data_IF_136576842566
#
_entry.id   IF_136576842566
#
_cell.length_a   1.000
_cell.length_b   1.000
_cell.length_c   1.000
_cell.angle_alpha   90.00
_cell.angle_beta   90.00
_cell.angle_gamma   90.00
#
_symmetry.space_group_name_H-M   'P 1'
#
loop_
_entity.id
_entity.type
_entity.pdbx_description
1 polymer ?
#
# COMPACT_ATOMS: atom_id res chain seq x y z
N UNK A 1 27.40 4.52 14.26
CA UNK A 1 25.89 4.71 13.35
C UNK A 1 25.77 4.23 11.70
N UNK A 2 26.72 4.71 10.97
CA UNK A 2 26.62 4.29 9.78
C UNK A 2 27.49 3.01 9.31
N UNK A 3 29.03 2.92 10.49
CA UNK A 3 29.31 1.41 10.11
C UNK A 3 28.40 0.80 10.86
N UNK A 4 27.88 0.62 12.12
CA UNK A 4 27.07 -0.62 12.50
C UNK A 4 26.11 -0.97 11.70
N UNK A 5 25.42 -0.33 11.16
CA UNK A 5 24.52 -0.28 10.19
C UNK A 5 24.89 -0.89 9.26
N UNK A 6 26.20 -1.32 8.09
CA UNK A 6 26.39 -1.46 7.06
C UNK A 6 26.83 -3.15 8.08
N UNK A 7 27.68 -2.78 8.95
CA UNK A 7 27.87 -4.57 10.03
C UNK A 7 26.54 -5.62 9.53
N UNK A 8 25.39 -4.57 10.52
CA UNK A 8 23.84 -5.12 10.95
C UNK A 8 23.86 -5.90 9.46
N UNK A 9 23.69 -5.25 8.34
CA UNK A 9 23.09 -5.40 6.67
C UNK A 9 24.03 -6.67 6.33
N UNK A 10 25.44 -6.81 6.10
CA UNK A 10 26.20 -7.95 5.89
C UNK A 10 26.26 -9.32 6.89
N UNK A 11 25.29 -8.88 7.93
CA UNK A 11 24.82 -10.14 8.98
C UNK A 11 23.80 -10.71 8.69
N UNK A 12 22.58 -9.50 7.68
CA UNK A 12 21.37 -9.96 7.55
C UNK A 12 21.84 -10.76 6.53
N UNK A 13 22.56 -10.16 5.51
CA UNK A 13 23.05 -11.10 4.30
C UNK A 13 23.99 -12.57 4.42
N UNK A 14 24.55 -12.71 5.14
CA UNK A 14 24.64 -13.69 5.50
C UNK A 14 23.79 -14.75 6.13
N UNK A 15 23.16 -14.57 7.02
CA UNK A 15 21.81 -14.99 7.61
C UNK A 15 21.07 -15.79 6.81
N UNK A 16 20.49 -14.95 5.69
CA UNK A 16 19.41 -15.03 4.64
C UNK A 16 20.29 -15.53 3.54
N UNK A 17 21.32 -15.62 3.38
CA UNK A 17 22.48 -16.36 1.75
C UNK A 17 22.04 -15.47 0.80
N UNK A 18 21.73 -14.40 0.74
CA UNK A 18 20.78 -13.42 0.11
C UNK A 18 21.59 -12.08 -0.08
N UNK A 19 21.29 -11.32 -1.13
CA UNK A 19 21.64 -9.59 -1.14
C UNK A 19 20.46 -8.97 -0.50
N UNK A 20 20.85 -7.93 -0.02
CA UNK A 20 19.77 -6.92 1.11
C UNK A 20 19.69 -5.69 0.37
N UNK A 21 18.25 -5.75 -0.12
CA UNK A 21 18.06 -4.20 -0.54
C UNK A 21 17.34 -3.68 1.19
N UNK A 22 17.46 -2.40 0.82
CA UNK A 22 16.45 -1.48 2.44
C UNK A 22 15.68 -0.33 1.82
N UNK A 23 14.65 -0.97 2.10
CA UNK A 23 13.18 0.14 1.75
C UNK A 23 12.40 0.67 3.21
N UNK A 24 12.90 1.59 3.32
CA UNK A 24 12.19 2.30 4.44
C UNK A 24 11.76 3.85 4.57
N UNK A 25 10.38 3.99 4.31
CA UNK A 25 9.93 5.14 4.46
C UNK A 25 9.52 5.74 6.13
N UNK A 26 9.58 7.09 6.07
CA UNK A 26 9.56 7.88 7.30
C UNK A 26 8.01 7.95 7.66
N UNK A 27 7.89 7.90 8.90
CA UNK A 27 6.21 8.09 9.69
C UNK A 27 6.78 8.93 10.75
N UNK A 28 7.82 9.83 10.83
CA UNK A 28 7.78 10.57 11.93
C UNK A 28 6.58 11.69 11.52
N UNK A 29 5.98 12.56 12.61
CA UNK A 29 5.38 13.29 12.26
C UNK A 29 5.66 15.13 11.48
N UNK A 30 5.72 15.54 10.13
CA UNK A 30 6.02 16.39 9.52
C UNK A 30 6.91 15.64 8.72
N UNK A 31 7.35 14.76 8.65
CA UNK A 31 8.55 14.17 8.05
C UNK A 31 7.93 12.71 7.31
N UNK A 32 6.99 12.20 7.02
CA UNK A 32 6.10 11.28 6.35
C UNK A 32 6.40 11.13 4.79
N UNK A 33 7.13 9.99 4.70
CA UNK A 33 6.96 9.67 3.62
C UNK A 33 6.37 8.35 3.04
N UNK A 34 5.85 8.36 1.64
CA UNK A 34 5.31 7.04 1.12
C UNK A 34 5.85 6.45 0.29
N UNK A 35 5.47 4.84 -0.08
CA UNK A 35 5.66 4.71 -1.23
C UNK A 35 6.16 5.46 -2.72
N UNK A 36 6.52 5.96 -3.33
CA UNK A 36 5.48 6.95 -4.84
C UNK A 36 6.38 6.26 -5.92
N UNK A 37 6.08 6.33 -7.07
CA UNK A 37 6.85 6.14 -8.50
C UNK A 37 8.05 6.18 -8.93
N UNK A 38 8.76 7.67 -8.25
CA UNK A 38 10.13 7.81 -8.28
C UNK A 38 11.02 6.45 -7.73
N UNK A 39 10.47 6.18 -7.11
CA UNK A 39 11.70 4.86 -5.93
C UNK A 39 12.00 3.80 -6.85
N UNK A 40 11.07 3.83 -8.54
CA UNK A 40 11.36 2.78 -9.36
C UNK A 40 12.82 3.11 -9.67
N UNK A 41 13.46 4.21 -9.86
CA UNK A 41 14.18 4.83 -10.77
C UNK A 41 16.00 4.61 -10.11
N UNK A 42 15.55 4.65 -8.50
CA UNK A 42 16.58 4.62 -7.17
C UNK A 42 16.81 2.61 -7.05
N UNK A 43 15.95 2.25 -7.64
CA UNK A 43 15.75 0.68 -7.28
C UNK A 43 16.49 0.16 -8.19
N UNK A 44 16.03 0.57 -9.82
CA UNK A 44 16.85 0.30 -11.30
C UNK A 44 18.58 0.31 -11.14
N UNK A 45 18.79 1.27 -10.68
CA UNK A 45 20.25 1.70 -10.62
C UNK A 45 20.97 0.34 -9.57
N UNK A 46 20.42 0.74 -8.38
CA UNK A 46 21.16 -0.77 -7.51
C UNK A 46 20.92 -2.16 -8.14
N UNK A 47 19.91 -2.53 -8.60
CA UNK A 47 19.79 -4.09 -9.53
C UNK A 47 20.71 -3.94 -10.56
N UNK A 48 20.86 -2.88 -11.65
CA UNK A 48 21.71 -2.85 -12.18
C UNK A 48 22.65 -3.83 -11.94
N UNK A 49 23.40 -3.17 -10.42
CA UNK A 49 24.64 -2.76 -10.02
C UNK A 49 24.92 -4.74 -9.20
N UNK A 50 23.94 -5.00 -8.88
CA UNK A 50 23.85 -5.86 -8.46
C UNK A 50 23.82 -7.62 -9.32
N UNK A 51 23.14 -6.86 -10.31
CA UNK A 51 22.94 -8.07 -11.81
C UNK A 51 21.93 -8.85 -10.80
N UNK A 52 22.00 -10.25 -11.68
CA UNK A 52 20.97 -11.23 -11.72
C UNK A 52 21.69 -11.99 -10.13
N UNK A 53 20.41 -12.06 -9.00
CA UNK A 53 20.91 -12.95 -8.35
C UNK A 53 20.48 -14.00 -8.12
N UNK A 54 20.79 -14.96 -6.92
CA UNK A 54 19.79 -16.25 -6.81
C UNK A 54 18.71 -15.91 -5.85
N UNK A 55 18.85 -15.31 -4.77
CA UNK A 55 17.96 -14.49 -3.84
C UNK A 55 18.52 -13.15 -3.99
N UNK A 56 17.27 -12.38 -3.18
CA UNK A 56 17.27 -10.44 -2.74
C UNK A 56 16.43 -11.18 -1.45
N UNK A 57 16.78 -10.09 -0.29
CA UNK A 57 16.16 -9.95 0.80
C UNK A 57 15.60 -8.48 0.41
N UNK A 58 14.35 -8.23 0.76
CA UNK A 58 14.13 -6.75 0.57
C UNK A 58 14.01 -6.51 2.27
N UNK A 59 14.47 -5.78 3.34
CA UNK A 59 14.05 -5.36 4.46
C UNK A 59 13.38 -3.90 3.99
N UNK A 60 11.97 -4.05 4.30
CA UNK A 60 10.86 -3.27 4.06
C UNK A 60 9.99 -2.67 5.37
N UNK A 61 10.49 -1.27 5.76
CA UNK A 61 9.57 -0.51 6.90
C UNK A 61 9.00 0.58 5.99
N UNK A 62 7.26 0.15 6.28
CA UNK A 62 6.21 0.99 5.66
C UNK A 62 4.83 1.38 5.85
N UNK A 63 4.06 2.90 5.90
CA UNK A 63 3.00 3.11 6.23
C UNK A 63 2.52 2.70 4.68
N UNK A 64 2.74 2.69 3.58
CA UNK A 64 2.37 2.34 2.34
C UNK A 64 2.25 3.26 1.53
N UNK A 65 1.21 3.51 0.22
CA UNK A 65 1.84 4.36 -0.48
C UNK A 65 0.83 4.12 -2.20
N UNK A 66 1.54 4.40 -2.98
CA UNK A 66 1.07 4.04 -4.11
C UNK A 66 0.87 2.41 -4.46
N UNK A 67 -0.11 1.84 -4.83
CA UNK A 67 -0.11 0.96 -5.00
C UNK A 67 0.14 -0.07 -6.14
N UNK A 68 0.10 0.99 -7.48
CA UNK A 68 0.78 0.49 -8.52
C UNK A 68 2.03 0.61 -8.71
N UNK A 69 2.93 1.55 -7.87
CA UNK A 69 4.50 1.76 -7.71
C UNK A 69 4.69 0.51 -6.92
N UNK A 70 4.02 0.00 -5.85
CA UNK A 70 4.79 -1.29 -5.33
C UNK A 70 4.36 -2.48 -5.89
N UNK A 71 3.40 -2.90 -6.40
CA UNK A 71 3.34 -3.74 -7.84
C UNK A 71 4.74 -3.83 -8.84
N UNK A 72 4.82 -2.44 -8.99
CA UNK A 72 5.93 -2.34 -10.32
C UNK A 72 7.53 -2.83 -9.58
N UNK A 73 7.47 -2.43 -8.53
CA UNK A 73 8.63 -2.58 -7.23
C UNK A 73 8.62 -3.93 -7.35
N UNK A 74 7.74 -4.76 -6.69
CA UNK A 74 7.52 -5.96 -6.61
C UNK A 74 7.97 -6.99 -7.92
N UNK A 75 7.60 -6.31 -9.22
CA UNK A 75 8.07 -6.96 -9.91
C UNK A 75 9.15 -6.80 -10.73
N UNK A 76 9.86 -5.55 -10.72
CA UNK A 76 11.04 -5.09 -10.96
C UNK A 76 11.92 -5.93 -10.63
N UNK A 77 11.77 -6.06 -8.93
CA UNK A 77 12.78 -7.20 -8.02
C UNK A 77 13.30 -8.74 -8.60
N UNK A 78 11.91 -8.84 -8.82
CA UNK A 78 11.39 -10.17 -9.65
C UNK A 78 12.56 -10.52 -10.61
N UNK A 79 12.90 -9.64 -11.46
CA UNK A 79 13.43 -9.58 -12.39
C UNK A 79 15.04 -10.01 -12.68
N UNK A 80 15.86 -9.39 -11.04
CA UNK A 80 16.38 -9.83 -10.80
C UNK A 80 16.79 -11.07 -9.65
N UNK A 81 16.12 -11.45 -9.18
CA UNK A 81 16.19 -12.84 -8.35
C UNK A 81 15.53 -13.94 -8.73
N UNK A 82 16.01 -15.52 -8.48
CA UNK A 82 15.01 -16.56 -8.43
C UNK A 82 14.45 -16.75 -7.28
N UNK A 83 14.92 -16.07 -5.95
CA UNK A 83 14.17 -15.81 -5.05
C UNK A 83 13.76 -14.60 -4.56
N UNK A 84 12.91 -14.26 -4.33
CA UNK A 84 12.39 -12.59 -3.68
C UNK A 84 11.95 -13.21 -2.23
N UNK A 85 12.64 -12.30 -1.17
CA UNK A 85 12.52 -12.67 0.31
C UNK A 85 11.66 -11.02 1.37
N UNK A 86 11.31 -11.13 1.43
CA UNK A 86 10.33 -9.86 2.36
C UNK A 86 11.06 -9.92 3.72
N UNK A 87 11.47 -9.01 4.02
CA UNK A 87 11.95 -8.41 5.73
C UNK A 87 11.50 -7.71 6.46
N UNK A 88 10.38 -7.75 7.68
CA UNK A 88 9.37 -6.71 8.27
C UNK A 88 9.72 -6.77 9.44
N UNK A 89 10.78 -5.71 9.47
CA UNK A 89 11.02 -5.49 11.41
C UNK A 89 10.06 -4.87 12.45
N UNK A 90 9.21 -4.39 11.91
CA UNK A 90 7.96 -3.56 12.51
C UNK A 90 6.58 -3.69 11.70
N UNK A 91 7.01 -3.01 10.47
CA UNK A 91 5.37 -2.69 9.79
C UNK A 91 6.10 -2.58 8.69
N UNK A 92 4.77 -3.55 7.35
CA UNK A 92 4.75 -2.99 6.06
C UNK A 92 2.79 -3.02 5.74
N UNK A 93 2.43 -2.03 5.50
CA UNK A 93 0.90 -1.90 6.27
C UNK A 93 0.61 -0.90 4.27
N UNK A 94 -0.74 -1.42 4.20
CA UNK A 94 -1.16 -1.33 2.80
C UNK A 94 -0.59 -1.47 1.80
N UNK A 95 0.19 -1.17 0.87
CA UNK A 95 0.70 -1.53 -0.22
C UNK A 95 2.23 -2.02 0.10
N UNK A 96 2.73 -1.52 0.78
CA UNK A 96 3.57 -2.45 1.93
C UNK A 96 3.30 -3.73 1.86
N UNK A 97 2.39 -4.44 2.61
CA UNK A 97 1.18 -5.44 2.62
C UNK A 97 1.20 -5.96 1.00
N UNK A 98 0.94 -5.56 0.20
CA UNK A 98 1.45 -6.05 -1.48
C UNK A 98 2.82 -6.02 -1.67
N UNK A 99 3.49 -5.25 -1.56
CA UNK A 99 4.93 -5.84 -1.86
C UNK A 99 5.56 -7.17 -1.00
N UNK A 100 4.85 -7.22 0.13
CA UNK A 100 5.32 -8.27 0.51
C UNK A 100 4.40 -9.85 0.29
N UNK A 101 3.40 -9.93 -0.09
CA UNK A 101 2.63 -10.68 -1.03
C UNK A 101 3.24 -11.48 -1.64
N UNK A 102 4.15 -10.45 -2.83
CA UNK A 102 4.56 -10.97 -4.16
C UNK A 102 6.01 -11.75 -3.78
N UNK A 103 6.32 -11.37 -2.50
CA UNK A 103 7.66 -12.55 -2.30
C UNK A 103 7.61 -13.62 -2.46
N UNK A 104 8.05 -14.68 -2.25
CA UNK A 104 8.29 -16.03 -2.24
C UNK A 104 8.34 -16.45 -0.49
N UNK A 105 8.97 -15.96 0.14
CA UNK A 105 9.17 -15.60 1.50
C UNK A 105 8.58 -14.09 2.48
N UNK A 106 8.07 -14.18 3.51
CA UNK A 106 7.80 -12.92 4.59
C UNK A 106 8.60 -13.65 5.24
N UNK A 107 9.38 -12.69 6.03
CA UNK A 107 10.02 -12.97 7.87
C UNK A 107 9.63 -12.24 8.46
N UNK A 108 8.73 -11.84 9.36
CA UNK A 108 8.43 -11.08 10.15
C UNK A 108 9.11 -11.40 11.68
N UNK A 109 9.33 -9.59 12.59
CA UNK A 109 9.73 -10.45 14.02
C UNK A 109 8.39 -9.97 14.46
N UNK A 110 8.64 -10.47 15.59
CA UNK A 110 7.46 -10.61 16.97
C UNK A 110 6.78 -9.83 16.79
N UNK A 111 6.99 -8.28 16.39
CA UNK A 111 6.52 -6.94 16.52
C UNK A 111 6.18 -6.58 15.37
N UNK A 112 6.28 -7.16 14.32
CA UNK A 112 5.86 -7.09 12.78
C UNK A 112 4.60 -7.10 12.41
N UNK A 113 3.73 -6.23 12.16
CA UNK A 113 2.59 -6.25 11.42
C UNK A 113 2.56 -5.79 9.99
N UNK A 114 1.50 -6.87 9.07
CA UNK A 114 0.95 -6.28 8.20
C UNK A 114 -0.10 -5.59 7.94
N UNK A 115 -0.53 -4.76 7.02
CA UNK A 115 -1.96 -3.96 7.77
C UNK A 115 -2.51 -4.09 6.32
N UNK A 116 -4.20 -3.94 6.48
CA UNK A 116 -4.85 -3.95 5.59
C UNK A 116 -4.58 -3.39 3.71
N UNK A 117 -4.86 -3.81 3.05
CA UNK A 117 -4.40 -2.96 1.63
C UNK A 117 -5.91 -2.21 1.46
N UNK A 118 -6.04 -0.91 2.16
CA UNK A 118 -7.15 -0.32 2.25
C UNK A 118 -7.08 1.18 0.85
N UNK A 119 -6.91 1.17 -0.02
CA UNK A 119 -7.04 2.39 -0.93
C UNK A 119 -7.92 3.65 -0.49
N UNK A 120 -7.20 4.81 -0.54
CA UNK A 120 -7.84 5.74 -0.78
C UNK A 120 -7.92 6.90 -1.30
N UNK A 121 -9.01 7.57 -1.94
CA UNK A 121 -9.05 7.89 -3.46
C UNK A 121 -8.62 9.75 -2.84
N UNK A 122 -7.79 10.10 -3.63
CA UNK A 122 -7.98 11.75 -3.07
C UNK A 122 -8.17 12.17 -4.75
N UNK A 123 -9.07 12.95 -4.74
CA UNK A 123 -9.75 13.79 -5.36
C UNK A 123 -10.43 15.06 -5.38
N UNK A 124 -10.44 16.23 -6.46
CA UNK A 124 -10.55 17.42 -6.08
C UNK A 124 -12.43 16.87 -6.12
N UNK A 125 -13.03 16.12 -6.27
CA UNK A 125 -14.23 15.54 -6.34
C UNK A 125 -14.37 15.38 -4.84
N UNK A 126 -14.11 15.19 -3.96
CA UNK A 126 -14.01 13.98 -3.01
C UNK A 126 -14.73 15.58 -2.10
N UNK A 127 -15.62 14.94 -0.91
CA UNK A 127 -15.99 15.66 -0.12
C UNK A 127 -14.91 16.43 0.29
N UNK A 128 -15.58 18.09 0.77
CA UNK A 128 -14.94 18.96 1.33
C UNK A 128 -14.79 18.55 2.90
N UNK A 129 -13.46 18.87 3.32
CA UNK A 129 -12.81 18.80 4.87
C UNK A 129 -13.70 19.74 6.05
N UNK A 130 -14.61 19.42 6.79
CA UNK A 130 -15.90 20.07 7.36
C UNK A 130 -14.68 20.45 8.52
N UNK A 131 -13.51 20.15 8.63
CA UNK A 131 -12.48 20.73 9.75
C UNK A 131 -11.71 21.75 8.93
N UNK A 132 -12.02 22.05 8.19
CA UNK A 132 -10.55 23.24 7.61
C UNK A 132 -12.15 23.73 6.56
N UNK A 133 -12.71 24.74 6.99
CA UNK A 133 -14.15 25.00 6.13
C UNK A 133 -13.47 26.30 5.39
N UNK A 134 -12.72 27.07 5.26
CA UNK A 134 -11.98 28.43 4.61
C UNK A 134 -10.89 27.97 3.68
N UNK A 135 -10.59 26.55 3.51
CA UNK A 135 -9.80 26.03 2.60
C UNK A 135 -10.49 24.89 1.83
N UNK A 136 -10.83 25.67 0.49
CA UNK A 136 -11.81 24.86 -0.32
C UNK A 136 -11.35 23.84 -0.96
N UNK A 137 -9.34 23.48 -1.24
CA UNK A 137 -8.53 22.26 -1.48
C UNK A 137 -8.74 21.50 -0.53
N UNK A 138 -9.25 21.58 0.29
CA UNK A 138 -9.06 20.27 1.79
C UNK A 138 -9.88 19.72 0.86
N UNK A 139 -9.64 18.30 1.02
CA UNK A 139 -10.86 17.18 0.88
C UNK A 139 -10.69 16.22 1.39
N UNK A 140 -11.59 15.27 2.07
CA UNK A 140 -11.27 14.39 2.47
C UNK A 140 -10.94 13.08 1.80
N UNK A 141 -9.86 12.24 2.28
CA UNK A 141 -10.10 10.86 1.23
C UNK A 141 -11.03 10.29 1.57
N UNK A 142 -11.58 9.43 0.31
CA UNK A 142 -12.54 8.65 0.15
C UNK A 142 -12.02 6.95 0.16
N UNK A 143 -12.40 6.14 1.36
CA UNK A 143 -11.68 5.10 1.50
C UNK A 143 -12.55 3.72 0.54
N UNK A 144 -11.94 2.98 -0.11
CA UNK A 144 -12.48 1.95 -0.67
C UNK A 144 -13.51 1.26 0.11
N UNK A 145 -12.65 0.72 1.71
CA UNK A 145 -13.31 -0.59 2.24
C UNK A 145 -14.47 0.38 3.23
N UNK A 146 -14.37 1.77 3.46
CA UNK A 146 -15.74 2.43 3.70
C UNK A 146 -16.97 2.87 3.45
N UNK A 147 -16.75 2.52 2.07
CA UNK A 147 -17.89 2.81 1.33
C UNK A 147 -18.39 1.28 0.88
N UNK A 148 -17.42 -0.03 0.73
CA UNK A 148 -18.18 -1.12 0.93
C UNK A 148 -18.78 -1.52 2.35
N UNK A 149 -17.91 -0.99 3.12
CA UNK A 149 -18.53 -1.32 4.22
C UNK A 149 -20.02 -0.55 4.69
N UNK A 150 -20.35 0.35 4.19
CA UNK A 150 -21.60 0.76 4.57
C UNK A 150 -22.71 0.20 3.27
N UNK A 151 -21.91 -0.56 2.32
CA UNK A 151 -23.23 -1.21 1.45
C UNK A 151 -23.37 -2.49 2.41
N UNK A 152 -22.29 -3.04 3.12
CA UNK A 152 -22.54 -4.60 3.80
C UNK A 152 -23.49 -4.39 4.84
N UNK A 153 -23.39 -2.95 5.93
CA UNK A 153 -24.22 -2.60 6.81
C UNK A 153 -25.76 -2.62 6.50
N UNK A 154 -25.75 -2.18 5.08
CA UNK A 154 -27.45 -1.99 5.03
C UNK A 154 -27.86 -3.82 4.36
N UNK A 155 -26.96 -4.36 3.71
CA UNK A 155 -26.97 -5.71 3.03
C UNK A 155 -27.13 -6.83 3.78
N UNK A 156 -26.01 -6.74 5.11
CA UNK A 156 -26.40 -7.88 5.69
C UNK A 156 -26.54 -7.69 7.31
N UNK A 157 -26.52 -6.36 8.30
CA UNK A 157 -26.53 -6.13 9.48
C UNK A 157 -28.31 -5.64 9.17
N UNK A 158 -28.72 -4.65 8.54
CA UNK A 158 -29.81 -4.50 8.08
C UNK A 158 -30.68 -5.38 7.69
N UNK A 159 -30.60 -6.08 6.81
CA UNK A 159 -30.57 -7.00 5.92
C UNK A 159 -31.88 -6.35 4.86
N UNK A 160 -31.37 -5.09 3.85
CA UNK A 160 -31.82 -4.95 2.87
C UNK A 160 -31.56 -5.43 1.69
N UNK A 161 -32.70 -6.05 1.33
CA UNK A 161 -32.74 -7.07 0.20
C UNK A 161 -33.47 -6.41 -1.37
N UNK A 162 -34.10 -5.69 -1.00
CA UNK A 162 -34.89 -5.13 -2.23
C UNK A 162 -34.38 -3.75 -2.88
N UNK A 163 -34.09 -4.09 -4.82
CA UNK A 163 -33.26 -3.31 -5.01
C UNK A 163 -33.92 -1.79 -5.06
N UNK A 164 -35.14 -1.24 -4.67
CA UNK A 164 -35.88 -0.58 -4.52
C UNK A 164 -34.09 0.92 -3.44
N UNK A 165 -35.21 -0.14 -2.13
CA UNK A 165 -33.92 0.52 -1.27
C UNK A 165 -32.39 0.50 -1.10
N UNK A 166 -31.81 -0.87 -2.00
CA UNK A 166 -30.38 0.06 -2.20
C UNK A 166 -30.05 1.11 -3.16
N UNK A 167 -31.39 1.36 -4.11
CA UNK A 167 -31.04 2.33 -4.97
C UNK A 167 -30.69 3.50 -4.14
N UNK A 168 -32.24 4.01 -3.22
CA UNK A 168 -32.61 4.90 -2.38
C UNK A 168 -31.02 4.92 -1.95
N UNK A 169 -30.27 4.23 -1.47
CA UNK A 169 -29.29 4.25 -0.31
C UNK A 169 -27.97 4.81 -1.42
N UNK A 170 -27.66 4.28 -2.48
CA UNK A 170 -26.83 4.75 -3.66
C UNK A 170 -27.11 6.37 -3.69
N UNK A 171 -28.37 6.42 -4.15
CA UNK A 171 -28.86 8.29 -4.69
C UNK A 171 -28.16 8.72 -3.26
N UNK A 172 -28.48 8.29 -2.08
CA UNK A 172 -28.36 9.44 -0.88
C UNK A 172 -26.82 9.38 -0.90
N UNK A 173 -26.24 8.18 -1.04
CA UNK A 173 -24.39 8.36 -0.79
C UNK A 173 -23.84 9.57 -1.82
N UNK A 174 -24.60 9.20 -3.44
CA UNK A 174 -24.55 9.94 -4.82
C UNK A 174 -24.41 11.66 -4.17
N UNK A 175 -25.23 12.19 -3.21
CA UNK A 175 -24.98 13.30 -2.87
C UNK A 175 -24.56 13.80 -1.66
N UNK A 176 -23.50 12.43 -1.11
CA UNK A 176 -22.25 13.30 -0.32
C UNK A 176 -20.68 12.83 -0.83
N UNK A 177 -20.60 11.83 -1.81
CA UNK A 177 -19.58 11.56 -2.45
C UNK A 177 -19.99 11.29 -3.94
N UNK A 178 -18.98 12.23 -4.93
CA UNK A 178 -19.68 12.86 -6.11
C UNK A 178 -19.71 11.05 -6.85
N UNK A 179 -20.53 10.95 -7.97
CA UNK A 179 -20.66 9.50 -8.10
C UNK A 179 -19.02 9.22 -9.26
N UNK A 180 -18.43 10.09 -9.81
CA UNK A 180 -17.24 9.96 -10.43
C UNK A 180 -16.31 9.17 -9.47
N UNK A 181 -16.09 9.55 -8.09
CA UNK A 181 -15.46 9.08 -6.97
C UNK A 181 -16.17 7.86 -6.76
N UNK A 182 -16.96 7.38 -6.94
CA UNK A 182 -17.30 6.36 -6.63
C UNK A 182 -17.20 4.99 -7.31
N UNK A 183 -17.28 5.49 -8.61
CA UNK A 183 -16.69 4.89 -10.06
C UNK A 183 -15.06 4.81 -9.72
N UNK A 184 -14.22 5.18 -9.41
CA UNK A 184 -13.17 5.20 -9.34
C UNK A 184 -12.90 4.31 -8.20
N UNK A 185 -13.60 4.53 -7.13
CA UNK A 185 -13.65 3.28 -5.46
C UNK A 185 -14.01 2.10 -5.93
N UNK A 186 -15.19 1.57 -7.19
CA UNK A 186 -15.18 0.54 -7.49
C UNK A 186 -14.12 -0.09 -8.43
N UNK A 187 -13.42 0.58 -9.78
CA UNK A 187 -12.43 0.59 -10.29
C UNK A 187 -11.28 0.31 -9.34
N UNK A 188 -10.83 1.38 -8.33
CA UNK A 188 -9.37 0.73 -7.15
C UNK A 188 -9.36 -0.74 -6.62
N UNK A 189 -10.83 -0.97 -6.34
CA UNK A 189 -10.95 -2.09 -6.04
C UNK A 189 -10.61 -3.36 -6.57
N UNK A 190 -11.20 -3.46 -7.45
CA UNK A 190 -10.86 -4.39 -8.75
C UNK A 190 -9.40 -4.48 -8.72
N UNK A 191 -8.64 -3.59 -9.45
CA UNK A 191 -7.61 -3.71 -9.21
C UNK A 191 -6.22 -4.18 -8.38
N UNK A 192 -7.00 -3.99 -7.37
CA UNK A 192 -5.98 -4.52 -5.61
C UNK A 192 -6.22 -5.63 -5.67
N UNK A 193 -8.05 -6.24 -5.93
CA UNK A 193 -8.14 -8.13 -5.94
C UNK A 193 -7.16 -8.39 -7.13
N UNK A 194 -6.91 -7.79 -8.64
CA UNK A 194 -5.84 -8.55 -9.48
C UNK A 194 -4.68 -8.29 -9.22
N UNK A 195 -4.06 -7.47 -8.37
CA UNK A 195 -2.73 -7.05 -8.07
C UNK A 195 -1.95 -8.25 -6.81
N UNK A 196 -2.90 -8.57 -5.51
CA UNK A 196 -2.74 -9.13 -4.42
C UNK A 196 -2.87 -10.71 -5.06
#
# INVERSE_FOLDING_TARGET
>A
MLKDRLENYKKIEKLRNSKLLVYITGDRPGFETQIHPEILDYFINHLDNLKKERKITLLLYTRGGNTLAAWSLTNLIRQFCDEFEVLIPSKAHSSGTLISLGANTIIMTKQATLGPIDPSLNSPLNPQNPQVPNNPQARLPVSVESIKGYFELAKKDLQIKDTQSIANILIGLSNQVHPLVLGDVYRSRTHIHMLA
#
